data_IF_081869898064
#
_entry.id   IF_081869898064
#
_cell.length_a   1.000
_cell.length_b   1.000
_cell.length_c   1.000
_cell.angle_alpha   90.00
_cell.angle_beta   90.00
_cell.angle_gamma   90.00
#
_symmetry.space_group_name_H-M   'P 1'
#
loop_
_entity.id
_entity.type
_entity.pdbx_description
1 polymer ?
#
# COMPACT_ATOMS: atom_id res chain seq x y z
N UNK A 1 19.83 24.18 38.49
CA UNK A 1 19.99 23.61 36.45
C UNK A 1 19.59 22.22 36.87
N UNK A 2 18.37 21.85 36.17
CA UNK A 2 17.84 20.24 35.75
C UNK A 2 18.29 19.97 34.72
N UNK A 3 19.37 19.09 34.17
CA UNK A 3 19.97 18.37 33.33
C UNK A 3 18.81 17.53 33.24
N UNK A 4 18.29 17.89 31.83
CA UNK A 4 17.12 16.79 30.96
C UNK A 4 18.45 15.84 30.02
N UNK A 5 18.25 14.67 30.66
CA UNK A 5 18.99 13.42 30.12
C UNK A 5 18.66 12.99 29.04
N UNK A 6 18.31 13.61 27.49
CA UNK A 6 18.01 13.15 26.47
C UNK A 6 18.37 11.68 26.36
N UNK A 7 16.99 11.09 27.01
CA UNK A 7 16.71 9.33 26.33
C UNK A 7 17.25 9.33 24.95
N UNK A 8 18.74 8.41 24.66
CA UNK A 8 19.02 8.15 23.76
C UNK A 8 17.79 7.42 22.95
N UNK A 9 17.37 7.79 22.47
CA UNK A 9 16.26 6.74 21.28
C UNK A 9 17.25 5.37 21.05
N UNK A 10 16.82 4.45 21.02
CA UNK A 10 17.50 3.47 20.31
C UNK A 10 17.36 3.24 18.87
N UNK A 11 18.31 3.25 18.04
CA UNK A 11 18.12 2.58 16.53
C UNK A 11 16.80 1.73 16.64
N UNK A 12 15.68 1.74 15.72
CA UNK A 12 14.79 1.47 15.77
C UNK A 12 15.50 -0.02 15.20
N UNK A 13 15.50 -1.46 15.55
CA UNK A 13 15.59 -2.83 14.73
C UNK A 13 15.22 -2.55 13.28
N UNK A 14 16.25 -2.86 12.29
CA UNK A 14 15.61 -2.73 11.01
C UNK A 14 14.01 -3.59 11.09
N UNK A 15 13.28 -2.77 10.17
CA UNK A 15 12.21 -3.99 9.63
C UNK A 15 12.34 -5.22 9.22
N UNK A 16 11.77 -5.77 8.77
CA UNK A 16 11.26 -6.93 8.10
C UNK A 16 12.41 -7.03 6.82
N UNK A 17 13.35 -8.07 6.39
CA UNK A 17 13.82 -7.87 5.16
C UNK A 17 12.73 -8.59 4.02
N UNK A 18 12.80 -8.25 2.90
CA UNK A 18 12.14 -8.73 1.90
C UNK A 18 12.46 -10.43 2.19
N UNK A 19 13.21 -11.14 1.97
CA UNK A 19 13.69 -12.81 2.55
C UNK A 19 13.09 -13.17 4.11
N UNK A 20 12.60 -11.96 4.96
CA UNK A 20 11.92 -12.47 6.01
C UNK A 20 10.45 -12.34 6.00
N UNK A 21 9.79 -11.40 4.81
CA UNK A 21 8.53 -11.70 4.50
C UNK A 21 8.22 -12.67 3.22
N UNK A 22 8.99 -12.87 2.24
CA UNK A 22 9.29 -14.22 1.55
C UNK A 22 9.08 -15.45 2.65
N UNK A 23 10.05 -15.42 3.39
CA UNK A 23 9.89 -16.81 4.16
C UNK A 23 8.41 -16.99 5.50
N UNK A 24 7.87 -16.07 5.87
CA UNK A 24 6.58 -16.13 6.44
C UNK A 24 5.12 -16.05 5.07
N UNK A 25 5.26 -15.44 3.83
CA UNK A 25 4.41 -15.73 2.83
C UNK A 25 4.55 -17.52 2.57
N UNK A 26 6.05 -17.66 2.35
CA UNK A 26 6.46 -19.31 2.19
C UNK A 26 5.28 -20.50 2.91
N UNK A 27 5.56 -20.13 4.60
CA UNK A 27 5.45 -20.72 5.31
C UNK A 27 3.97 -20.98 5.52
N UNK A 28 3.28 -19.77 5.49
CA UNK A 28 1.88 -19.45 5.76
C UNK A 28 1.17 -19.50 4.79
N UNK A 29 1.21 -19.74 3.32
CA UNK A 29 0.79 -19.94 2.31
C UNK A 29 -0.27 -20.80 2.00
N UNK A 30 -0.45 -22.05 2.17
CA UNK A 30 -1.57 -22.95 2.48
C UNK A 30 -2.67 -22.18 3.09
N UNK A 31 -2.38 -21.15 4.14
CA UNK A 31 -3.04 -20.71 5.55
C UNK A 31 -3.96 -19.70 4.58
N UNK A 32 -3.39 -18.68 4.32
CA UNK A 32 -3.58 -17.61 3.35
C UNK A 32 -4.64 -17.90 2.26
N UNK A 33 -4.39 -18.92 1.56
CA UNK A 33 -5.19 -19.24 0.61
C UNK A 33 -6.90 -19.72 1.42
N UNK A 34 -6.41 -20.96 2.22
CA UNK A 34 -7.57 -21.07 2.91
C UNK A 34 -8.62 -20.22 2.87
N UNK A 35 -8.10 -19.22 3.93
CA UNK A 35 -9.10 -18.14 4.89
C UNK A 35 -9.16 -16.92 3.83
N UNK A 36 -8.47 -15.85 3.01
CA UNK A 36 -8.15 -15.42 2.39
C UNK A 36 -8.85 -15.33 0.96
N UNK A 37 -8.51 -16.72 0.25
CA UNK A 37 -8.71 -17.38 -0.83
C UNK A 37 -7.70 -16.71 -2.69
N UNK A 38 -8.19 -15.55 -3.44
CA UNK A 38 -7.27 -15.48 -4.22
C UNK A 38 -7.07 -13.58 -4.15
N UNK A 39 -7.92 -13.29 -2.82
CA UNK A 39 -7.60 -11.80 -2.50
C UNK A 39 -6.95 -11.66 -0.80
N UNK A 40 -5.90 -11.34 -0.64
CA UNK A 40 -5.08 -11.17 0.58
C UNK A 40 -4.87 -10.11 1.31
N UNK A 41 -6.36 -9.29 1.70
CA UNK A 41 -6.86 -8.01 2.12
C UNK A 41 -7.23 -8.44 3.00
N UNK A 42 -6.57 -7.11 4.64
CA UNK A 42 -7.56 -7.89 5.76
C UNK A 42 -8.54 -6.95 5.67
N UNK A 43 -8.88 -5.87 5.17
CA UNK A 43 -9.87 -4.45 4.95
C UNK A 43 -10.37 -4.73 3.96
N UNK A 44 -11.63 -5.91 4.08
CA UNK A 44 -12.46 -6.07 3.08
C UNK A 44 -13.83 -6.46 2.75
N UNK A 45 -14.86 -6.52 2.22
CA UNK A 45 -16.55 -6.50 2.30
C UNK A 45 -16.76 -8.19 1.93
N UNK A 46 -17.71 -8.53 1.90
CA UNK A 46 -18.32 -10.21 1.75
C UNK A 46 -18.25 -9.62 0.20
N UNK A 47 -18.40 -8.46 -0.20
CA UNK A 47 -18.85 -8.47 -1.77
C UNK A 47 -17.28 -8.37 -2.14
N UNK A 48 -16.37 -9.12 -3.06
CA UNK A 48 -15.30 -8.90 -3.27
C UNK A 48 -14.95 -8.14 -4.66
N UNK A 49 -16.10 -8.28 -5.76
CA UNK A 49 -15.91 -7.21 -6.82
C UNK A 49 -16.45 -6.33 -6.73
N UNK A 50 -17.15 -5.66 -5.62
CA UNK A 50 -17.18 -4.72 -5.21
C UNK A 50 -16.19 -3.60 -4.42
N UNK A 51 -15.02 -4.33 -3.42
CA UNK A 51 -14.15 -4.08 -3.21
C UNK A 51 -12.82 -3.79 -4.24
N UNK A 52 -12.85 -4.38 -5.29
CA UNK A 52 -11.50 -4.40 -6.14
C UNK A 52 -12.55 -3.45 -7.46
N UNK A 53 -13.48 -3.12 -7.63
CA UNK A 53 -14.10 -2.37 -8.80
C UNK A 53 -13.85 -1.19 -7.80
N UNK A 54 -14.80 -0.67 -6.73
CA UNK A 54 -14.11 0.23 -5.89
C UNK A 54 -12.24 0.62 -5.63
N UNK A 55 -11.81 0.16 -5.40
CA UNK A 55 -9.99 0.22 -5.53
C UNK A 55 -9.56 0.81 -6.78
N UNK A 56 -10.00 0.25 -7.32
CA UNK A 56 -9.49 0.93 -9.39
C UNK A 56 -10.26 1.91 -9.38
N UNK A 57 -11.64 1.89 -9.15
CA UNK A 57 -12.31 3.38 -9.57
C UNK A 57 -11.91 4.77 -8.36
N UNK A 58 -11.17 4.31 -7.08
CA UNK A 58 -10.87 5.73 -6.24
C UNK A 58 -9.03 5.36 -6.77
N UNK A 59 -8.59 4.66 -7.18
CA UNK A 59 -6.69 4.85 -7.63
C UNK A 59 -7.35 5.71 -9.01
N UNK A 60 -8.19 5.65 -9.73
CA UNK A 60 -8.49 6.76 -10.93
C UNK A 60 -7.97 5.92 -12.08
N UNK A 61 -7.68 4.67 -12.03
CA UNK A 61 -7.01 4.33 -13.65
C UNK A 61 -7.88 3.91 -14.66
N UNK A 62 -7.40 4.13 -15.86
CA UNK A 62 -8.27 3.37 -16.67
C UNK A 62 -8.20 2.58 -17.86
N UNK A 63 -9.08 2.07 -18.28
CA UNK A 63 -9.12 1.10 -18.96
C UNK A 63 -7.93 0.82 -19.87
N UNK A 64 -7.25 -0.43 -20.11
CA UNK A 64 -6.10 0.13 -21.35
C UNK A 64 -4.81 0.22 -20.58
N UNK A 65 -4.46 0.89 -19.47
CA UNK A 65 -3.46 1.38 -18.69
C UNK A 65 -2.71 0.05 -18.29
N UNK A 66 -1.44 0.43 -18.41
CA UNK A 66 -0.05 -0.20 -18.07
C UNK A 66 0.30 -0.14 -16.77
N UNK A 67 -0.05 -1.19 -15.74
CA UNK A 67 0.36 -1.12 -14.35
C UNK A 67 1.13 -1.97 -13.50
N UNK A 68 1.49 -1.24 -12.49
CA UNK A 68 2.09 -2.67 -11.69
C UNK A 68 1.81 -2.71 -10.16
N UNK A 69 1.40 -4.04 -10.05
CA UNK A 69 0.91 -4.84 -9.06
C UNK A 69 2.23 -4.56 -8.04
N UNK A 70 2.16 -3.99 -6.72
CA UNK A 70 3.31 -4.15 -6.22
C UNK A 70 3.16 -4.96 -5.12
N UNK A 71 3.25 -6.17 -4.96
CA UNK A 71 3.07 -7.21 -3.67
C UNK A 71 1.74 -8.15 -4.19
N UNK A 72 1.91 -8.52 -5.57
CA UNK A 72 0.67 -9.02 -5.91
C UNK A 72 0.01 -10.18 -5.16
N UNK A 73 0.44 -11.06 -4.18
CA UNK A 73 0.13 -12.22 -3.58
C UNK A 73 0.11 -13.19 -4.85
N UNK A 74 -1.57 -13.93 -4.68
CA UNK A 74 -1.71 -14.91 -5.98
C UNK A 74 -2.35 -14.12 -6.89
N UNK A 75 -2.06 -12.48 -7.40
CA UNK A 75 -2.73 -11.98 -8.52
C UNK A 75 -4.27 -11.79 -8.19
N UNK A 76 -4.66 -12.06 -7.28
CA UNK A 76 -6.67 -12.35 -7.17
C UNK A 76 -6.65 -10.56 -7.82
N UNK A 77 -6.61 -9.49 -7.19
CA UNK A 77 -6.57 -8.09 -8.08
C UNK A 77 -6.14 -8.03 -9.06
N UNK A 78 -5.10 -8.15 -9.41
CA UNK A 78 -4.80 -7.96 -10.54
C UNK A 78 -5.79 -8.67 -12.29
N UNK A 79 -6.00 -9.82 -11.67
CA UNK A 79 -6.95 -11.25 -12.84
C UNK A 79 -8.51 -10.29 -13.12
N UNK A 80 -8.53 -9.66 -11.56
CA UNK A 80 -10.07 -9.12 -11.66
C UNK A 80 -9.62 -7.95 -12.53
N UNK A 81 -8.78 -6.66 -12.25
CA UNK A 81 -8.88 -6.41 -13.02
C UNK A 81 -8.29 -5.65 -14.42
N UNK A 82 -7.69 -7.15 -14.92
CA UNK A 82 -7.06 -7.17 -16.29
C UNK A 82 -8.50 -7.93 -17.21
N UNK A 83 -9.37 -9.00 -16.36
CA UNK A 83 -11.10 -9.17 -16.68
C UNK A 83 -11.60 -8.06 -17.09
N UNK A 84 -11.92 -7.18 -16.13
CA UNK A 84 -12.55 -5.61 -15.99
C UNK A 84 -12.40 -4.98 -17.08
N UNK A 85 -11.52 -4.39 -16.54
CA UNK A 85 -10.52 -3.19 -17.22
C UNK A 85 -9.59 -3.26 -18.15
N UNK A 86 -9.69 -4.54 -18.82
CA UNK A 86 -8.16 -4.48 -19.94
C UNK A 86 -6.86 -4.24 -19.60
N UNK A 87 -6.64 -4.01 -18.77
CA UNK A 87 -5.40 -3.43 -18.30
C UNK A 87 -4.14 -4.33 -18.44
N UNK A 88 -2.63 -4.04 -19.11
CA UNK A 88 -1.45 -4.69 -18.16
C UNK A 88 -0.77 -4.28 -17.41
N UNK A 89 -0.42 -5.66 -16.63
CA UNK A 89 -0.22 -5.75 -15.03
C UNK A 89 1.34 -6.37 -15.32
N UNK A 90 2.41 -5.78 -14.94
CA UNK A 90 3.47 -6.42 -13.91
C UNK A 90 3.45 -6.45 -12.86
N UNK A 91 3.25 -7.91 -11.70
CA UNK A 91 2.80 -8.22 -11.06
C UNK A 91 4.25 -8.65 -10.51
N UNK A 92 4.35 -8.28 -8.81
CA UNK A 92 5.39 -8.70 -8.30
C UNK A 92 5.48 -9.00 -6.80
N UNK A 93 6.09 -10.32 -6.26
CA UNK A 93 6.42 -10.54 -5.40
C UNK A 93 7.22 -11.14 -4.89
N UNK A 94 7.92 -11.16 -3.96
CA UNK A 94 8.98 -11.96 -3.06
C UNK A 94 9.00 -13.68 -2.94
N UNK A 95 7.86 -13.52 -2.55
CA UNK A 95 7.37 -15.17 -2.11
C UNK A 95 7.25 -16.11 -3.55
N UNK A 96 7.82 -17.49 -3.51
CA UNK A 96 8.30 -18.06 -4.63
C UNK A 96 6.87 -18.96 -4.58
N UNK A 97 6.39 -19.58 -3.38
CA UNK A 97 5.11 -20.42 -3.72
C UNK A 97 3.83 -19.24 -4.07
N UNK A 98 3.63 -18.09 -3.64
CA UNK A 98 3.02 -17.39 -4.35
C UNK A 98 2.73 -17.20 -6.16
N UNK A 99 3.96 -16.66 -6.27
CA UNK A 99 4.56 -16.38 -7.97
C UNK A 99 3.74 -17.61 -8.66
N UNK A 100 4.48 -19.03 -7.81
CA UNK A 100 3.95 -20.60 -8.50
C UNK A 100 2.16 -20.35 -8.46
N UNK A 101 1.58 -19.89 -7.84
CA UNK A 101 0.05 -20.13 -7.55
C UNK A 101 -0.67 -19.20 -8.92
N UNK A 102 0.16 -17.46 -8.15
CA UNK A 102 -0.02 -16.59 -9.21
C UNK A 102 -0.14 -16.85 -11.08
N UNK A 103 0.31 -17.47 -11.49
CA UNK A 103 1.29 -18.05 -12.87
C UNK A 103 0.11 -19.50 -12.95
N UNK A 104 -0.38 -20.06 -11.88
CA UNK A 104 -1.41 -20.77 -12.23
C UNK A 104 -2.77 -20.22 -12.62
N UNK A 105 -3.13 -19.41 -11.31
CA UNK A 105 -4.23 -18.51 -11.16
C UNK A 105 -4.46 -17.76 -12.42
N UNK A 106 -3.44 -17.04 -13.04
CA UNK A 106 -3.62 -16.13 -14.41
C UNK A 106 -3.72 -17.38 -15.83
N UNK A 107 -2.76 -18.55 -15.59
CA UNK A 107 -3.67 -19.15 -17.33
C UNK A 107 -5.00 -20.34 -16.47
N UNK A 108 -5.13 -20.38 -15.36
CA UNK A 108 -7.00 -20.80 -15.28
C UNK A 108 -7.86 -19.62 -15.87
N UNK A 109 -7.06 -18.73 -15.41
CA UNK A 109 -8.45 -17.04 -15.92
C UNK A 109 -8.10 -16.99 -17.20
N UNK A 110 -7.03 -17.41 -17.76
CA UNK A 110 -7.19 -16.98 -19.40
C UNK A 110 -6.26 -15.53 -19.31
N UNK A 111 -5.31 -14.98 -18.25
CA UNK A 111 -4.92 -13.96 -18.25
C UNK A 111 -3.10 -13.63 -19.29
N UNK A 112 -2.87 -14.74 -19.21
CA UNK A 112 -0.99 -14.16 -19.59
C UNK A 112 -1.01 -13.47 -20.23
N UNK A 113 -1.95 -13.32 -21.36
CA UNK A 113 -1.46 -12.30 -22.36
C UNK A 113 -1.64 -10.42 -21.35
N UNK A 114 -2.34 -10.39 -20.29
CA UNK A 114 -2.29 -9.29 -19.49
C UNK A 114 -1.44 -8.83 -18.41
N UNK A 115 -1.16 -10.39 -17.69
CA UNK A 115 -0.35 -10.13 -16.51
C UNK A 115 0.84 -10.57 -16.84
N UNK A 116 1.71 -10.17 -16.09
CA UNK A 116 3.10 -10.80 -16.43
C UNK A 116 3.67 -10.42 -14.59
N UNK A 117 3.93 -12.05 -14.06
CA UNK A 117 4.65 -12.21 -12.35
C UNK A 117 6.09 -12.17 -12.88
N UNK A 118 6.61 -11.52 -11.54
CA UNK A 118 8.01 -11.39 -11.10
C UNK A 118 8.42 -11.67 -9.79
N UNK A 119 9.26 -12.98 -9.44
CA UNK A 119 9.64 -13.03 -8.23
C UNK A 119 10.69 -12.26 -8.32
N UNK A 120 10.46 -11.38 -7.73
CA UNK A 120 11.72 -10.13 -7.33
C UNK A 120 11.02 -9.04 -6.31
N UNK A 121 12.01 -8.48 -6.01
CA UNK A 121 11.53 -7.42 -4.76
C UNK A 121 11.59 -6.06 -5.70
N UNK A 122 10.43 -5.80 -4.77
CA UNK A 122 10.02 -4.12 -5.57
C UNK A 122 10.40 -3.02 -4.99
N UNK A 123 11.17 -3.09 -4.40
CA UNK A 123 12.42 -2.50 -4.27
C UNK A 123 13.51 -2.05 -4.95
N UNK A 124 13.63 -3.03 -6.33
CA UNK A 124 14.72 -2.81 -7.23
C UNK A 124 13.54 -3.00 -8.33
N UNK A 125 12.79 -2.24 -8.72
CA UNK A 125 11.83 -1.94 -9.91
C UNK A 125 12.58 -1.79 -10.94
N UNK A 126 13.23 -0.41 -10.95
CA UNK A 126 14.18 -0.30 -12.10
C UNK A 126 14.92 -1.11 -12.46
N UNK A 127 15.31 -2.10 -12.06
CA UNK A 127 16.34 -2.75 -12.69
C UNK A 127 16.03 -4.23 -13.35
N UNK A 128 14.64 -3.94 -13.73
CA UNK A 128 14.11 -5.11 -14.60
C UNK A 128 12.72 -4.64 -15.15
N UNK A 129 12.50 -4.08 -14.51
CA UNK A 129 10.98 -3.11 -15.41
C UNK A 129 11.33 -1.95 -16.34
N UNK A 130 11.21 -1.45 -17.31
CA UNK A 130 11.07 -0.74 -18.04
C UNK A 130 10.63 1.05 -17.21
N UNK A 131 11.58 1.72 -17.34
CA UNK A 131 11.21 3.31 -16.15
C UNK A 131 10.56 4.16 -17.55
N UNK A 132 9.82 4.88 -16.69
CA UNK A 132 8.68 5.96 -17.50
C UNK A 132 7.81 5.20 -18.26
N UNK A 133 7.15 4.13 -18.30
CA UNK A 133 5.82 3.50 -19.03
C UNK A 133 4.76 3.18 -18.44
N UNK A 134 4.71 3.10 -16.93
CA UNK A 134 3.57 2.63 -16.35
C UNK A 134 2.47 4.05 -16.07
N UNK A 135 1.19 3.48 -16.33
CA UNK A 135 0.15 4.79 -16.39
C UNK A 135 0.05 4.33 -14.75
N UNK A 136 0.09 3.34 -13.86
CA UNK A 136 -0.25 3.23 -12.41
C UNK A 136 0.73 2.44 -11.54
N UNK A 137 1.20 2.49 -10.42
CA UNK A 137 1.55 1.56 -9.26
C UNK A 137 0.61 1.34 -8.40
N UNK A 138 0.26 0.17 -7.68
CA UNK A 138 -0.78 -0.01 -6.92
C UNK A 138 -0.25 -0.72 -5.79
N UNK A 139 -0.21 -0.85 -4.72
CA UNK A 139 -0.35 -0.90 -3.37
C UNK A 139 -1.30 -1.79 -2.54
N UNK A 140 -1.77 -3.05 -2.44
CA UNK A 140 -3.35 -3.56 -1.83
C UNK A 140 -2.77 -4.22 -0.57
N UNK A 141 -2.26 -3.14 0.04
CA UNK A 141 -2.01 -3.96 1.76
C UNK A 141 -0.69 -4.35 2.05
N UNK A 142 -0.07 -3.97 0.86
CA UNK A 142 1.56 -4.65 0.21
C UNK A 142 2.72 -3.17 0.76
N UNK A 143 2.14 -2.26 0.90
CA UNK A 143 2.88 -1.09 1.46
C UNK A 143 3.86 -1.19 2.45
N UNK A 144 2.78 -1.77 3.91
CA UNK A 144 3.21 -1.75 5.41
C UNK A 144 4.63 -3.13 5.17
N UNK A 145 4.55 -3.91 4.57
CA UNK A 145 5.80 -4.86 3.47
C UNK A 145 7.64 -4.46 3.27
N UNK A 146 7.24 -2.72 2.93
CA UNK A 146 8.30 -2.36 2.65
C UNK A 146 9.38 -2.11 3.50
N UNK A 147 11.02 -2.64 3.91
CA UNK A 147 11.86 -2.25 4.41
C UNK A 147 12.08 -0.50 5.08
N UNK A 148 12.03 -0.09 3.26
CA UNK A 148 12.28 1.28 3.29
C UNK A 148 11.45 1.77 2.59
N UNK A 149 10.41 3.16 2.94
CA UNK A 149 9.33 3.95 2.29
C UNK A 149 10.20 4.50 1.10
N UNK A 150 10.90 5.04 1.43
CA UNK A 150 11.94 6.42 1.00
C UNK A 150 12.36 5.27 -0.58
N UNK A 151 13.03 4.19 -0.50
CA UNK A 151 13.62 3.72 -1.53
C UNK A 151 12.35 3.51 -2.32
N UNK A 152 11.28 2.77 -1.70
CA UNK A 152 9.98 1.86 -2.57
C UNK A 152 9.52 3.11 -3.46
N UNK A 153 9.03 4.50 -2.51
CA UNK A 153 8.53 5.20 -3.55
C UNK A 153 9.56 6.05 -4.36
N UNK A 154 11.45 6.21 -4.31
CA UNK A 154 11.85 6.74 -5.50
C UNK A 154 11.16 5.44 -6.28
N UNK A 155 11.55 3.89 -6.01
CA UNK A 155 11.25 3.01 -7.27
C UNK A 155 10.15 3.41 -7.92
N UNK A 156 9.19 3.93 -7.18
CA UNK A 156 7.52 3.76 -7.78
C UNK A 156 7.65 4.80 -8.73
N UNK A 157 8.50 6.14 -8.32
CA UNK A 157 8.49 7.32 -8.82
C UNK A 157 9.58 7.11 -10.63
N UNK A 158 10.42 6.42 -10.63
CA UNK A 158 11.14 5.87 -11.60
C UNK A 158 10.14 5.42 -12.47
N UNK A 159 9.43 4.27 -12.26
CA UNK A 159 8.14 3.37 -13.14
C UNK A 159 7.60 4.33 -13.81
N UNK A 160 6.88 4.88 -13.02
CA UNK A 160 5.55 5.94 -13.52
C UNK A 160 6.01 6.69 -14.48
N UNK A 161 5.24 7.13 -15.81
CA UNK A 161 5.17 8.31 -16.54
C UNK A 161 4.71 9.16 -16.05
N UNK A 162 5.51 10.48 -16.36
CA UNK A 162 5.05 11.77 -16.16
C UNK A 162 3.20 11.83 -15.84
N UNK A 163 2.83 12.26 -14.91
CA UNK A 163 1.31 12.14 -14.81
C UNK A 163 0.44 11.16 -14.08
N UNK A 164 1.47 10.02 -14.08
CA UNK A 164 1.17 8.17 -13.86
C UNK A 164 0.93 8.61 -12.24
N UNK A 165 -0.25 7.64 -11.46
CA UNK A 165 -0.64 7.69 -10.29
C UNK A 165 -0.02 6.04 -9.02
N UNK A 166 0.03 6.58 -8.38
CA UNK A 166 0.55 5.59 -7.54
C UNK A 166 -0.46 5.40 -6.64
N UNK A 167 -1.33 4.55 -6.49
CA UNK A 167 -2.05 4.55 -5.43
C UNK A 167 -1.96 3.07 -4.21
N UNK A 168 -2.09 3.74 -3.35
CA UNK A 168 -1.74 3.01 -1.34
C UNK A 168 -2.83 2.61 -1.18
N UNK A 169 -3.62 1.32 -0.69
CA UNK A 169 -4.61 1.07 0.69
C UNK A 169 -4.34 0.19 1.31
N UNK A 170 -3.93 0.90 2.60
CA UNK A 170 -2.69 0.12 3.54
C UNK A 170 -3.38 0.21 5.32
N UNK A 171 -2.42 -0.09 5.78
CA UNK A 171 -2.94 -0.18 7.06
C UNK A 171 -1.86 0.98 7.70
N UNK A 172 -2.14 2.08 8.55
CA UNK A 172 -1.69 2.76 9.39
C UNK A 172 -1.56 3.16 11.08
N UNK A 173 -0.66 3.72 11.62
CA UNK A 173 -0.43 3.39 13.09
C UNK A 173 -1.42 4.29 13.32
N UNK A 174 -2.93 3.80 14.23
CA UNK A 174 -3.70 4.59 15.30
C UNK A 174 -3.29 5.83 15.96
N UNK A 175 -3.59 7.27 15.26
CA UNK A 175 -3.40 7.77 16.54
C UNK A 175 -4.01 8.07 17.84
N UNK A 176 -3.64 7.96 18.92
CA UNK A 176 -4.75 7.71 20.06
C UNK A 176 -5.63 9.10 20.49
N UNK A 177 -6.92 8.61 20.66
CA UNK A 177 -8.14 9.62 21.10
C UNK A 177 -7.57 9.84 22.32
N UNK A 178 -7.17 9.12 23.25
CA UNK A 178 -6.94 8.91 25.02
C UNK A 178 -5.92 8.72 24.76
N UNK A 179 -4.72 9.57 25.87
CA UNK A 179 -3.22 9.47 25.69
C UNK A 179 -2.79 7.91 26.93
N UNK A 180 -3.38 7.27 27.64
CA UNK A 180 -4.09 6.12 27.96
C UNK A 180 -3.76 5.27 27.17
N UNK A 181 -4.24 4.97 25.73
CA UNK A 181 -4.34 3.90 24.93
C UNK A 181 -2.99 4.06 24.03
N UNK A 182 -2.19 5.17 24.15
CA UNK A 182 -1.12 4.53 23.63
C UNK A 182 -0.01 3.43 23.92
N UNK A 183 0.49 2.99 25.17
CA UNK A 183 0.93 1.99 25.14
C UNK A 183 0.56 0.87 24.76
N UNK A 184 -0.62 0.74 24.84
CA UNK A 184 -1.77 -0.61 24.23
C UNK A 184 -1.51 -0.67 22.86
N UNK A 185 -1.82 0.68 22.14
CA UNK A 185 -1.58 0.39 20.93
C UNK A 185 -0.52 0.16 20.27
N UNK A 186 0.68 0.79 21.16
CA UNK A 186 2.33 0.78 20.51
C UNK A 186 2.93 -0.98 20.83
N UNK A 187 2.34 -1.40 22.09
CA UNK A 187 2.14 -2.92 21.76
C UNK A 187 1.81 -3.58 21.07
N UNK A 188 0.04 -3.59 20.22
CA UNK A 188 -0.19 -4.15 19.93
C UNK A 188 0.50 -4.21 18.00
N UNK A 189 0.68 -2.77 18.24
CA UNK A 189 1.52 -2.63 16.32
C UNK A 189 2.80 -3.74 16.49
N UNK A 190 3.77 -3.46 17.61
CA UNK A 190 4.83 -4.11 17.98
C UNK A 190 4.64 -6.14 17.42
N UNK A 191 3.30 -6.23 17.85
CA UNK A 191 3.11 -7.87 17.86
C UNK A 191 2.74 -7.87 16.18
N UNK A 192 2.05 -6.90 15.58
CA UNK A 192 1.67 -7.05 14.38
C UNK A 192 2.81 -6.99 13.12
N UNK A 193 3.75 -6.00 13.46
CA UNK A 193 5.21 -5.88 12.52
C UNK A 193 5.66 -7.17 12.98
N UNK A 194 6.09 -7.54 14.28
CA UNK A 194 6.84 -8.61 14.63
C UNK A 194 6.44 -10.22 14.22
N UNK A 195 4.90 -10.24 13.88
CA UNK A 195 4.17 -11.37 13.78
C UNK A 195 4.27 -11.63 11.98
N UNK A 196 3.34 -10.65 11.64
CA UNK A 196 3.17 -10.63 9.89
C UNK A 196 4.75 -10.00 9.07
N UNK A 197 5.22 -9.42 9.46
CA UNK A 197 6.84 -8.72 8.77
C UNK A 197 6.56 -7.74 8.32
N UNK A 198 5.32 -6.99 8.93
CA UNK A 198 5.05 -5.70 8.55
C UNK A 198 6.11 -4.17 9.42
N UNK A 199 5.26 -3.08 8.49
CA UNK A 199 6.00 -2.19 9.30
C UNK A 199 4.89 -1.33 9.54
N UNK A 200 3.86 -0.75 10.35
CA UNK A 200 3.18 0.13 10.79
C UNK A 200 3.39 1.42 10.50
N UNK A 201 3.37 1.98 9.76
CA UNK A 201 3.65 3.37 9.20
C UNK A 201 3.08 4.39 10.13
N UNK A 202 3.54 5.17 10.69
CA UNK A 202 3.15 6.78 10.77
C UNK A 202 2.43 7.09 9.40
N UNK A 203 1.29 7.19 9.54
CA UNK A 203 0.51 8.40 8.21
C UNK A 203 1.19 9.64 8.15
N UNK A 204 1.90 10.21 8.89
CA UNK A 204 2.28 11.65 8.68
C UNK A 204 3.63 11.63 8.08
N UNK A 205 4.62 10.71 8.61
CA UNK A 205 6.06 10.35 8.09
C UNK A 205 5.58 10.17 6.51
N UNK A 206 5.08 8.96 6.08
CA UNK A 206 4.80 8.32 4.41
C UNK A 206 4.28 10.00 3.77
N UNK A 207 3.62 10.58 4.25
CA UNK A 207 2.94 12.04 3.92
C UNK A 207 4.22 12.88 3.77
N UNK A 208 5.60 13.00 4.12
CA UNK A 208 6.16 13.44 4.56
C UNK A 208 7.58 13.73 3.52
N UNK A 209 7.63 12.04 3.11
CA UNK A 209 8.36 11.53 2.34
C UNK A 209 7.64 11.54 1.40
N UNK A 210 6.59 11.39 0.40
CA UNK A 210 5.93 11.27 -0.75
C UNK A 210 6.01 13.28 -0.74
N UNK A 211 5.56 14.17 -0.09
CA UNK A 211 5.92 15.13 -0.44
C UNK A 211 7.49 15.96 -1.04
N UNK A 212 8.22 14.98 -0.03
CA UNK A 212 9.75 14.98 -0.74
C UNK A 212 10.35 14.93 -1.32
N UNK A 213 9.55 14.06 -2.36
CA UNK A 213 10.16 13.23 -3.87
C UNK A 213 9.33 13.82 -4.38
N UNK A 214 8.50 14.59 -4.38
CA UNK A 214 7.44 15.71 -5.47
C UNK A 214 6.50 15.39 -5.93
N UNK A 215 5.84 14.35 -5.71
CA UNK A 215 4.73 13.74 -5.60
C UNK A 215 3.47 14.63 -5.26
N UNK A 216 2.54 14.55 -6.07
CA UNK A 216 1.36 15.89 -6.13
C UNK A 216 0.89 14.76 -4.72
N UNK A 217 0.03 15.58 -3.92
CA UNK A 217 -0.86 14.38 -3.25
C UNK A 217 -2.34 15.06 -3.50
N UNK A 218 -3.01 14.04 -4.32
CA UNK A 218 -4.53 14.15 -4.74
C UNK A 218 -5.93 13.84 -3.15
N UNK A 219 -5.34 13.09 -2.47
CA UNK A 219 -5.92 12.50 -1.65
C UNK A 219 -5.35 12.18 -0.39
N UNK A 220 -5.91 12.19 0.80
CA UNK A 220 -5.72 10.61 2.12
C UNK A 220 -6.93 10.89 2.43
N UNK A 221 -7.93 9.53 2.09
CA UNK A 221 -8.82 9.05 2.93
C UNK A 221 -9.38 7.73 3.69
N UNK A 222 -10.10 7.42 4.53
CA UNK A 222 -10.92 6.63 5.07
C UNK A 222 -11.69 5.98 3.67
N UNK A 223 -11.36 4.44 3.78
CA UNK A 223 -11.98 3.56 2.58
C UNK A 223 -13.38 4.06 3.06
N UNK A 224 -14.47 3.97 1.63
CA UNK A 224 -15.80 4.59 1.75
C UNK A 224 -16.38 3.24 1.16
N UNK A 225 -16.80 2.81 1.77
CA UNK A 225 -17.35 1.22 1.63
C UNK A 225 -18.13 1.20 2.40
N UNK A 226 -19.39 0.55 2.31
CA UNK A 226 -20.82 0.42 2.78
C UNK A 226 -20.17 -0.37 4.48
N UNK A 227 -20.53 -0.01 5.33
CA UNK A 227 -20.02 -1.02 6.95
C UNK A 227 -20.75 -2.06 7.02
N UNK A 228 -21.82 -2.11 6.49
CA UNK A 228 -23.06 -3.24 6.22
C UNK A 228 -22.06 -4.42 5.72
N UNK A 229 -21.06 -4.12 5.01
CA UNK A 229 -20.27 -5.39 4.04
C UNK A 229 -19.37 -5.80 4.43
N UNK A 230 -18.93 -5.26 5.39
CA UNK A 230 -18.02 -5.44 6.33
C UNK A 230 -17.28 -6.88 7.17
N UNK A 231 -16.32 -7.91 6.51
CA UNK A 231 -16.02 -9.38 7.88
C UNK A 231 -15.02 -8.86 7.83
N UNK A 232 -13.68 -7.83 7.76
CA UNK A 232 -12.56 -7.44 8.18
C UNK A 232 -12.23 -8.64 9.97
N UNK A 233 -12.63 -8.73 10.49
CA UNK A 233 -12.83 -9.19 11.78
C UNK A 233 -12.63 -10.47 12.07
N UNK A 234 -13.95 -11.17 11.37
CA UNK A 234 -14.06 -12.53 11.29
C UNK A 234 -12.62 -13.33 10.56
N UNK A 235 -12.44 -12.89 9.30
CA UNK A 235 -11.63 -13.09 8.33
C UNK A 235 -10.14 -13.54 9.13
N UNK A 236 -9.64 -12.30 9.83
CA UNK A 236 -8.15 -12.18 10.47
C UNK A 236 -8.28 -13.05 11.60
N UNK A 237 -9.61 -13.02 12.47
CA UNK A 237 -9.57 -14.08 13.20
C UNK A 237 -9.30 -15.28 12.97
N UNK A 238 -10.41 -15.73 11.74
CA UNK A 238 -10.10 -17.30 11.30
C UNK A 238 -8.95 -17.62 11.21
N UNK A 239 -7.77 -16.78 10.57
CA UNK A 239 -6.16 -16.82 10.10
C UNK A 239 -5.76 -16.92 11.46
N UNK A 240 -6.21 -16.45 12.76
CA UNK A 240 -5.58 -16.32 13.50
C UNK A 240 -5.28 -17.61 14.55
N UNK A 241 -7.10 -17.76 14.38
CA UNK A 241 -7.15 -19.15 15.30
C UNK A 241 -6.02 -20.26 14.62
N UNK A 242 -5.90 -20.44 13.17
CA UNK A 242 -5.39 -21.08 12.45
C UNK A 242 -4.35 -21.59 12.75
N UNK A 243 -3.54 -20.55 12.69
CA UNK A 243 -1.85 -20.30 12.64
C UNK A 243 -1.47 -19.99 14.16
N UNK A 244 -1.93 -19.68 15.12
CA UNK A 244 -1.88 -18.55 16.33
C UNK A 244 -0.94 -17.60 16.49
N UNK A 245 -0.80 -17.18 15.01
CA UNK A 245 -0.03 -16.13 14.87
C UNK A 245 -1.04 -14.70 15.36
N UNK A 246 -0.30 -13.95 16.34
CA UNK A 246 -1.14 -12.58 16.90
C UNK A 246 -2.62 -12.73 17.48
N UNK A 247 -2.97 -13.95 17.73
CA UNK A 247 -4.23 -14.27 18.58
C UNK A 247 -4.77 -12.84 19.66
N UNK A 248 -5.86 -12.81 19.73
CA UNK A 248 -6.37 -11.76 20.32
C UNK A 248 -7.14 -12.74 21.88
N UNK A 249 -6.19 -12.86 22.47
CA UNK A 249 -6.76 -13.46 24.09
C UNK A 249 -7.80 -12.68 24.28
N UNK A 250 -8.05 -11.48 24.91
CA UNK A 250 -9.08 -10.45 25.18
C UNK A 250 -9.83 -9.15 24.33
N UNK A 251 -11.16 -9.86 23.69
CA UNK A 251 -11.35 -8.69 23.05
C UNK A 251 -12.07 -7.57 23.51
N UNK A 252 -13.04 -7.46 25.32
CA UNK A 252 -12.98 -6.47 26.02
C UNK A 252 -11.90 -5.34 26.26
N UNK A 253 -10.79 -5.65 25.93
CA UNK A 253 -9.41 -5.21 26.24
C UNK A 253 -9.30 -4.60 25.14
N UNK A 254 -8.99 -5.39 23.65
CA UNK A 254 -8.12 -4.83 22.63
C UNK A 254 -8.85 -3.50 22.10
N UNK A 255 -7.88 -2.89 21.84
CA UNK A 255 -7.94 -1.35 21.06
C UNK A 255 -7.07 -1.73 19.73
N UNK A 256 -8.04 -1.74 18.84
CA UNK A 256 -7.90 -1.64 17.62
C UNK A 256 -6.07 -0.75 17.29
N UNK A 257 -5.14 -1.04 16.85
CA UNK A 257 -4.08 -0.61 17.06
C UNK A 257 -4.04 0.58 15.40
N UNK A 258 -4.47 0.05 14.53
CA UNK A 258 -4.18 0.92 12.93
C UNK A 258 -5.41 1.77 12.49
N UNK A 259 -5.77 2.12 11.65
CA UNK A 259 -6.74 2.71 10.81
C UNK A 259 -6.31 2.64 9.27
N UNK A 260 -7.06 2.16 8.65
CA UNK A 260 -6.73 2.22 7.18
C UNK A 260 -7.80 3.31 6.31
N UNK A 261 -6.63 3.42 5.07
CA UNK A 261 -6.34 4.87 4.86
C UNK A 261 -6.11 4.68 3.27
N UNK A 262 -6.58 5.32 2.21
CA UNK A 262 -6.24 5.39 0.96
C UNK A 262 -5.50 6.62 0.54
N UNK A 263 -4.80 6.24 0.17
CA UNK A 263 -3.67 7.41 -0.28
C UNK A 263 -3.22 7.60 -2.02
N UNK A 264 -3.66 8.43 -2.36
CA UNK A 264 -3.46 8.50 -4.18
C UNK A 264 -2.65 10.09 -4.42
N UNK A 265 -1.56 9.56 -5.17
CA UNK A 265 -0.40 10.31 -5.23
C UNK A 265 0.08 10.73 -6.93
N UNK A 266 0.39 11.85 -7.53
CA UNK A 266 0.77 11.43 -8.70
C UNK A 266 2.13 12.05 -9.17
N UNK A 267 2.81 11.37 -10.05
CA UNK A 267 4.19 11.69 -10.64
C UNK A 267 3.68 13.13 -11.62
N UNK A 268 4.50 14.68 -11.11
CA UNK A 268 3.81 15.52 -11.81
C UNK A 268 4.37 15.51 -13.75
N UNK A 269 3.31 16.14 -14.27
CA UNK A 269 3.68 16.03 -15.90
C UNK A 269 5.20 16.46 -15.94
N UNK A 270 5.06 17.88 -15.45
CA UNK A 270 6.14 18.52 -15.07
C UNK A 270 6.76 18.61 -13.94
N UNK A 271 8.15 19.23 -13.91
CA UNK A 271 9.18 18.55 -12.96
C UNK A 271 8.80 20.15 -12.57
N UNK A 272 8.72 20.15 -10.98
CA UNK A 272 8.05 21.04 -10.28
C UNK A 272 9.18 21.33 -9.30
N UNK A 273 10.66 21.22 -10.16
CA UNK A 273 11.88 22.59 -9.61
C UNK A 273 11.55 23.82 -9.55
N UNK A 274 12.10 24.53 -8.54
CA UNK A 274 11.76 26.36 -8.27
C UNK A 274 11.12 26.96 -9.19
N UNK A 275 11.61 26.77 -10.63
CA UNK A 275 11.24 27.92 -11.54
C UNK A 275 9.33 27.37 -11.31
N UNK A 276 8.93 26.19 -11.71
CA UNK A 276 7.61 25.51 -11.43
C UNK A 276 7.03 26.30 -10.26
N UNK A 277 7.48 26.25 -9.46
CA UNK A 277 6.56 27.04 -7.67
C UNK A 277 7.00 28.40 -7.90
N UNK A 278 7.61 29.28 -8.80
CA UNK A 278 7.71 30.45 -8.35
C UNK A 278 6.58 30.82 -9.70
N UNK A 279 5.95 30.18 -11.02
CA UNK A 279 5.52 30.21 -11.75
C UNK A 279 4.42 30.41 -11.41
N UNK A 280 3.89 29.59 -10.40
CA UNK A 280 2.62 28.95 -9.44
C UNK A 280 1.98 29.75 -8.61
N UNK A 281 3.23 30.55 -8.10
CA UNK A 281 3.45 30.93 -6.67
C UNK A 281 2.44 32.96 -7.41
N UNK A 282 3.69 32.67 -8.55
CA UNK A 282 2.85 34.36 -9.20
C UNK A 282 1.69 34.63 -9.16
N UNK A 283 1.37 33.03 -10.13
CA UNK A 283 0.06 33.05 -10.91
C UNK A 283 -1.16 33.58 -9.50
N UNK A 284 -1.13 32.49 -8.70
CA UNK A 284 -1.47 32.49 -7.47
C UNK A 284 -1.87 33.88 -6.52
N UNK A 285 -0.71 34.88 -6.69
CA UNK A 285 -0.44 36.07 -6.12
C UNK A 285 -1.18 37.55 -6.86
N UNK A 286 -0.88 36.88 -8.51
CA UNK A 286 -2.03 37.82 -9.28
C UNK A 286 -3.46 37.60 -9.72
N UNK A 287 -3.90 36.32 -9.19
CA UNK A 287 -5.58 36.00 -9.13
C UNK A 287 -6.09 36.59 -8.12
N UNK A 288 -5.61 36.44 -6.64
CA UNK A 288 -5.36 37.04 -5.39
C UNK A 288 -5.49 38.61 -4.91
N UNK A 289 -4.84 39.20 -5.60
CA UNK A 289 -4.16 40.49 -5.23
C UNK A 289 -4.59 41.63 -6.16
N UNK A 290 -4.62 40.77 -7.72
CA UNK A 290 -5.16 41.67 -9.15
C UNK A 290 -6.64 41.42 -9.20
N UNK A 291 -7.48 40.82 -8.68
CA UNK A 291 -8.39 40.44 -9.06
C UNK A 291 -9.08 40.53 -10.17
N UNK A 292 -7.78 39.95 -10.91
CA UNK A 292 -8.08 40.15 -12.66
C UNK A 292 -7.92 38.78 -12.90
N UNK A 293 -8.53 37.49 -13.89
CA UNK A 293 -8.62 36.66 -14.50
C UNK A 293 -7.64 37.16 -16.04
N UNK A 294 -6.37 36.51 -15.91
CA UNK A 294 -5.67 35.96 -17.66
C UNK A 294 -6.64 35.97 -18.76
N UNK A 295 -6.99 36.59 -19.56
CA UNK A 295 -7.58 36.44 -20.48
C UNK A 295 -6.92 35.22 -21.49
#
# INVERSE_FOLDING_TARGET
>A
MIFWKKKKVKPQKPSSTPSDVAAFYNTYHKQFKKVYGDVIQAFRTNNLENLLNYEFNSAGFNKGDKLIDAGCGVCGPAIHFAKEFKVQIDAISVSDEQVKEAEEEIIKNQKANYIKVHHKDYHQMSSFLEQETYDGVYFLESFGHSFNKKILLDETWKMLKPGGICYIKDLFLKEPIISSHKEKIDYEVGRINESYKYDVSDLYEVLKIIRKKGFILNFVKTIDLDINDFENLAISNEFQELTGISKIDNWEEYIFPVDFFEIKITKPIHDLSDGLNRYFLQNLYYLQVKGEVPS
#
